data_IF_558748612006
#
_entry.id   IF_558748612006
#
_cell.length_a   1.000
_cell.length_b   1.000
_cell.length_c   1.000
_cell.angle_alpha   90.00
_cell.angle_beta   90.00
_cell.angle_gamma   90.00
#
_symmetry.space_group_name_H-M   'P 1'
#
loop_
_entity.id
_entity.type
_entity.pdbx_description
1 polymer ?
#
# COMPACT_ATOMS: atom_id res chain seq x y z
N UNK A 1 0.25 32.16 17.76
CA UNK A 1 0.07 30.72 17.99
C UNK A 1 1.62 29.54 16.98
N UNK A 2 2.75 29.19 17.71
CA UNK A 2 4.18 28.83 16.70
C UNK A 2 3.57 27.25 16.23
N UNK A 3 3.73 27.62 14.89
CA UNK A 3 3.56 26.16 14.25
C UNK A 3 4.90 25.14 15.08
N UNK A 4 4.35 24.23 16.09
CA UNK A 4 5.38 23.07 16.27
C UNK A 4 4.95 22.17 15.64
N UNK A 5 4.78 21.55 14.49
CA UNK A 5 5.31 20.60 13.74
C UNK A 5 5.43 19.30 14.90
N UNK A 6 4.16 18.47 14.57
CA UNK A 6 3.86 17.70 15.46
C UNK A 6 5.04 16.54 15.17
N UNK A 7 5.46 16.02 16.58
CA UNK A 7 6.18 14.86 16.22
C UNK A 7 5.26 13.45 16.43
N UNK A 8 6.56 12.25 15.49
CA UNK A 8 5.50 11.27 15.71
C UNK A 8 4.49 10.56 16.60
N UNK A 9 3.93 9.79 17.02
CA UNK A 9 3.54 8.98 18.48
C UNK A 9 4.32 7.65 18.39
N UNK A 10 4.78 7.51 19.45
CA UNK A 10 5.56 6.29 19.95
C UNK A 10 5.44 4.90 19.09
N UNK A 11 3.75 4.80 19.02
CA UNK A 11 3.08 3.29 18.15
C UNK A 11 3.71 3.97 16.34
N UNK A 12 3.51 5.05 15.79
CA UNK A 12 4.13 5.36 14.34
C UNK A 12 5.44 4.77 14.41
N UNK A 13 6.22 5.41 15.34
CA UNK A 13 7.70 4.62 15.08
C UNK A 13 8.02 2.97 15.61
N UNK A 14 7.07 2.40 16.49
CA UNK A 14 7.41 0.94 17.11
C UNK A 14 6.37 0.07 15.15
N UNK A 15 5.84 1.16 14.66
CA UNK A 15 5.06 0.12 13.25
C UNK A 15 6.17 0.28 12.30
N UNK A 16 7.31 0.81 12.39
CA UNK A 16 8.34 1.17 11.38
C UNK A 16 9.31 -0.19 11.40
N UNK A 17 9.47 -1.03 12.55
CA UNK A 17 10.10 -2.16 13.18
C UNK A 17 9.94 -3.24 12.49
N UNK A 18 11.08 -3.57 10.83
CA UNK A 18 10.87 -5.19 10.39
C UNK A 18 10.47 -6.35 11.08
N UNK A 19 10.59 -6.36 12.68
CA UNK A 19 10.26 -7.63 13.56
C UNK A 19 9.78 -7.49 14.74
N UNK A 20 9.39 -8.19 15.78
CA UNK A 20 9.36 -8.07 17.41
C UNK A 20 10.15 -7.87 17.98
N UNK A 21 11.00 -8.88 17.66
CA UNK A 21 12.45 -8.63 18.32
C UNK A 21 13.35 -7.31 18.47
N UNK A 22 13.31 -6.65 17.54
CA UNK A 22 13.51 -5.46 16.72
C UNK A 22 12.65 -4.39 17.09
N UNK A 23 11.68 -4.77 17.21
CA UNK A 23 10.82 -3.70 18.07
C UNK A 23 10.63 -3.71 19.77
N UNK A 24 10.93 -4.48 20.46
CA UNK A 24 11.23 -4.60 21.86
C UNK A 24 12.52 -4.09 22.48
N UNK A 25 13.41 -4.07 21.15
CA UNK A 25 15.06 -3.99 21.75
C UNK A 25 14.99 -2.74 20.96
N UNK A 26 14.35 -2.10 20.32
CA UNK A 26 14.30 -0.38 19.84
C UNK A 26 13.63 0.50 21.08
N UNK A 27 12.48 -0.08 21.71
CA UNK A 27 11.96 0.44 22.82
C UNK A 27 12.61 0.60 24.06
N UNK A 28 13.79 -0.01 24.40
CA UNK A 28 14.78 -0.12 24.99
C UNK A 28 15.80 1.13 25.11
N UNK A 29 16.14 1.40 23.85
CA UNK A 29 16.74 2.70 23.68
C UNK A 29 15.83 3.80 23.50
N UNK A 30 14.79 3.76 23.64
CA UNK A 30 13.55 4.94 23.67
C UNK A 30 14.29 6.11 24.21
N UNK A 31 14.91 6.51 25.54
CA UNK A 31 15.27 7.24 26.60
C UNK A 31 16.46 8.05 26.22
N UNK A 32 16.50 9.06 27.12
CA UNK A 32 18.03 9.90 27.08
C UNK A 32 19.17 9.47 27.39
N UNK A 33 19.44 8.23 27.92
CA UNK A 33 20.44 7.60 29.25
C UNK A 33 21.19 7.05 28.09
N UNK A 34 20.84 6.06 27.03
CA UNK A 34 22.07 5.70 25.81
C UNK A 34 22.74 6.37 24.70
N UNK A 35 22.20 7.64 24.91
CA UNK A 35 22.32 8.70 23.82
C UNK A 35 23.19 9.66 24.19
N UNK A 36 24.29 10.00 23.00
CA UNK A 36 24.34 11.24 22.86
C UNK A 36 24.81 12.24 21.41
N UNK A 37 24.88 13.05 21.29
CA UNK A 37 25.31 13.98 20.18
C UNK A 37 24.20 14.07 19.35
N UNK A 38 22.68 14.11 20.21
CA UNK A 38 21.40 14.09 19.69
C UNK A 38 21.07 15.80 18.67
N UNK A 39 20.52 15.89 17.36
CA UNK A 39 20.42 16.77 17.04
C UNK A 39 19.26 16.49 15.80
N UNK A 40 18.55 17.27 15.47
CA UNK A 40 17.52 16.69 14.51
C UNK A 40 17.67 18.56 13.03
N UNK A 41 17.15 18.50 12.26
CA UNK A 41 17.61 18.99 11.18
C UNK A 41 15.93 19.63 10.68
N UNK A 42 15.41 21.32 10.27
CA UNK A 42 14.28 21.38 9.75
C UNK A 42 13.62 20.89 8.45
N UNK A 43 14.74 20.22 7.83
CA UNK A 43 14.52 19.33 6.11
C UNK A 43 14.11 18.00 7.04
N UNK A 44 13.96 17.81 8.37
CA UNK A 44 13.25 16.07 8.70
C UNK A 44 14.22 15.33 8.75
N UNK A 45 15.43 15.60 8.73
CA UNK A 45 16.64 14.66 9.45
C UNK A 45 16.90 14.47 10.85
N UNK A 46 16.97 13.18 11.68
CA UNK A 46 17.60 12.77 13.16
C UNK A 46 18.96 12.48 12.99
N UNK A 47 19.96 12.85 14.46
CA UNK A 47 20.83 12.08 14.03
C UNK A 47 21.22 12.14 15.85
N UNK A 48 22.24 11.06 15.89
CA UNK A 48 22.89 10.35 17.12
C UNK A 48 23.51 9.78 17.16
N UNK A 49 24.25 9.49 18.47
CA UNK A 49 25.37 8.29 18.85
C UNK A 49 24.92 7.71 20.24
N UNK A 50 24.35 6.52 19.29
CA UNK A 50 23.44 5.37 20.92
C UNK A 50 25.49 4.48 21.13
N UNK A 51 25.18 4.63 22.86
CA UNK A 51 26.30 3.73 23.47
C UNK A 51 26.03 2.50 22.78
N UNK A 52 26.99 1.83 22.42
CA UNK A 52 26.93 -0.03 22.33
C UNK A 52 27.85 -0.85 23.18
N UNK A 53 27.57 -1.64 23.08
CA UNK A 53 28.67 -3.08 23.73
C UNK A 53 29.95 -2.91 22.95
N UNK A 54 30.36 -1.75 22.36
CA UNK A 54 32.10 -1.91 21.97
C UNK A 54 32.19 -0.36 22.16
N UNK A 55 33.79 0.07 22.24
CA UNK A 55 34.10 1.02 22.14
C UNK A 55 33.91 2.31 21.60
N UNK A 56 33.32 2.45 20.19
CA UNK A 56 32.74 3.70 19.39
C UNK A 56 30.99 3.29 19.80
N UNK A 57 30.31 4.41 20.10
CA UNK A 57 29.41 4.79 19.79
C UNK A 57 28.75 4.03 18.27
N UNK A 58 27.31 4.08 18.34
CA UNK A 58 26.86 4.07 16.86
C UNK A 58 26.32 5.01 15.89
N UNK A 59 26.63 5.57 15.38
CA UNK A 59 26.46 6.23 14.72
C UNK A 59 25.12 6.43 14.04
N UNK A 60 24.37 7.17 14.07
CA UNK A 60 22.62 6.80 13.61
C UNK A 60 22.23 7.74 12.96
N UNK A 61 21.88 7.99 11.67
CA UNK A 61 21.00 8.81 11.16
C UNK A 61 19.74 8.59 10.84
N UNK A 62 18.51 9.04 10.62
CA UNK A 62 17.44 9.10 10.02
C UNK A 62 16.57 10.03 9.07
N UNK A 63 16.55 9.85 7.82
CA UNK A 63 15.88 10.91 7.04
C UNK A 63 14.80 10.61 6.78
N UNK A 64 13.88 11.38 7.84
CA UNK A 64 12.47 11.37 8.13
C UNK A 64 10.80 11.94 6.70
N UNK A 65 12.14 12.28 5.96
CA UNK A 65 11.18 12.52 4.40
C UNK A 65 10.91 11.54 3.69
N UNK A 66 10.99 10.30 3.64
CA UNK A 66 10.78 9.07 3.89
C UNK A 66 11.93 7.96 4.23
N UNK A 67 11.22 6.93 5.33
CA UNK A 67 12.38 6.72 6.85
C UNK A 67 13.48 6.35 6.06
N UNK A 68 14.56 7.16 5.85
CA UNK A 68 15.79 5.64 5.17
C UNK A 68 16.64 6.17 6.72
N UNK A 69 17.40 5.09 6.77
CA UNK A 69 18.07 4.53 7.94
C UNK A 69 20.01 4.33 7.49
N UNK A 70 20.26 5.25 8.45
CA UNK A 70 22.21 4.65 8.09
C UNK A 70 22.14 4.29 9.78
N UNK A 71 22.80 3.38 9.90
CA UNK A 71 23.54 3.28 11.32
C UNK A 71 24.92 2.37 10.94
N UNK A 72 25.87 2.47 11.90
CA UNK A 72 27.00 1.81 12.10
C UNK A 72 27.16 1.31 12.59
N UNK A 73 26.18 0.22 13.31
CA UNK A 73 26.08 -0.86 13.75
C UNK A 73 26.11 -2.59 13.00
N UNK A 74 26.69 -3.98 13.03
CA UNK A 74 26.46 -4.73 12.32
C UNK A 74 25.12 -5.23 11.97
N UNK A 75 24.41 -4.97 12.35
CA UNK A 75 22.80 -5.71 12.43
C UNK A 75 23.00 -5.36 10.75
N UNK A 76 21.87 -6.68 10.13
CA UNK A 76 21.51 -6.62 8.84
C UNK A 76 20.00 -6.48 8.24
N UNK A 77 19.47 -5.75 9.30
CA UNK A 77 17.83 -5.46 9.87
C UNK A 77 17.64 -3.78 9.94
N UNK A 78 16.54 -3.04 8.85
CA UNK A 78 16.67 -2.19 8.55
C UNK A 78 15.10 -1.65 8.77
N UNK A 79 14.31 -0.86 9.42
CA UNK A 79 15.27 -0.33 10.33
C UNK A 79 16.10 -0.88 11.75
N UNK A 80 17.43 -0.94 12.16
CA UNK A 80 17.76 -1.09 13.27
C UNK A 80 17.24 -0.81 14.50
N UNK A 81 17.27 -1.36 15.63
CA UNK A 81 17.21 -1.59 17.05
C UNK A 81 17.44 0.05 18.10
N UNK A 82 18.87 0.77 17.16
CA UNK A 82 19.39 2.21 17.28
C UNK A 82 18.57 2.84 16.55
N UNK A 83 18.35 2.65 15.12
CA UNK A 83 17.06 3.61 14.36
C UNK A 83 15.50 4.03 15.41
N UNK A 84 15.43 2.90 15.43
CA UNK A 84 14.01 2.63 16.51
C UNK A 84 14.17 3.73 17.57
N UNK A 85 15.22 3.21 18.30
CA UNK A 85 15.65 4.07 19.69
C UNK A 85 15.62 5.05 19.25
N UNK A 86 15.90 5.88 18.46
CA UNK A 86 16.13 7.48 18.19
C UNK A 86 15.11 8.16 17.89
N UNK A 87 14.44 7.66 17.13
CA UNK A 87 12.84 7.58 16.23
C UNK A 87 12.32 7.89 17.75
N UNK A 88 12.66 6.92 18.75
CA UNK A 88 11.25 6.79 19.92
C UNK A 88 11.75 8.11 20.48
N UNK A 89 13.00 7.94 20.86
CA UNK A 89 13.84 9.35 21.59
C UNK A 89 13.02 10.77 21.20
N UNK A 90 13.57 10.99 19.69
CA UNK A 90 12.78 12.10 19.12
C UNK A 90 11.20 12.27 19.68
N UNK A 91 10.30 10.64 19.68
CA UNK A 91 8.76 10.92 19.35
C UNK A 91 8.33 11.64 20.82
N UNK A 92 8.95 10.97 22.00
CA UNK A 92 9.08 11.11 23.49
C UNK A 92 9.39 12.31 23.98
N UNK A 93 10.79 12.73 24.00
CA UNK A 93 11.61 13.71 24.60
C UNK A 93 11.63 14.96 24.00
N UNK A 94 12.21 14.42 22.51
CA UNK A 94 12.59 15.31 21.74
C UNK A 94 14.18 15.20 21.56
N UNK A 95 14.81 15.61 20.64
CA UNK A 95 16.32 15.71 20.91
C UNK A 95 16.58 17.10 21.18
N UNK A 96 17.88 16.78 22.31
CA UNK A 96 18.36 17.89 22.64
C UNK A 96 19.57 18.41 21.91
N UNK A 97 19.65 19.77 21.79
CA UNK A 97 21.49 19.90 21.61
C UNK A 97 22.12 19.74 22.04
N UNK A 98 23.60 19.27 21.73
CA UNK A 98 24.63 19.26 22.34
C UNK A 98 25.03 20.08 23.96
N UNK A 99 24.50 20.97 23.94
CA UNK A 99 24.49 21.78 25.17
C UNK A 99 23.92 21.35 26.44
N UNK A 100 22.61 20.35 26.05
CA UNK A 100 21.72 20.19 27.06
C UNK A 100 21.06 20.94 27.45
N UNK A 101 20.52 22.15 26.88
CA UNK A 101 19.18 22.95 26.80
C UNK A 101 17.70 21.95 26.04
N UNK A 102 16.76 22.35 26.83
CA UNK A 102 15.49 21.98 26.06
C UNK A 102 15.54 23.09 24.99
N UNK A 103 14.89 22.41 23.90
CA UNK A 103 14.26 23.65 22.40
C UNK A 103 13.08 24.53 23.04
N UNK A 104 13.61 25.35 23.65
CA UNK A 104 12.52 26.55 24.02
C UNK A 104 12.81 27.36 22.64
N UNK A 105 11.63 28.08 22.37
CA UNK A 105 11.53 29.27 21.71
C UNK A 105 11.87 29.74 20.66
N UNK A 106 12.34 29.83 19.54
CA UNK A 106 13.04 30.73 18.55
C UNK A 106 14.44 30.88 18.33
N UNK A 107 15.67 29.80 18.54
CA UNK A 107 16.73 29.78 18.39
C UNK A 107 16.82 29.22 16.67
N UNK A 108 17.08 30.63 15.88
CA UNK A 108 17.44 30.12 14.53
C UNK A 108 18.56 28.95 14.08
N UNK A 109 18.48 27.64 13.32
CA UNK A 109 19.17 26.67 13.12
C UNK A 109 19.75 25.95 14.63
N UNK A 110 19.12 24.74 14.25
CA UNK A 110 19.38 23.60 15.28
C UNK A 110 20.79 23.32 14.99
N UNK A 111 21.37 22.72 15.37
CA UNK A 111 22.67 22.31 15.41
C UNK A 111 23.58 21.83 14.02
N UNK A 112 24.45 22.40 13.59
CA UNK A 112 24.36 22.19 12.24
C UNK A 112 25.27 20.31 12.18
N UNK A 113 24.18 19.47 11.48
CA UNK A 113 24.35 18.22 10.96
C UNK A 113 25.79 17.58 11.14
N UNK A 114 26.52 17.00 11.72
CA UNK A 114 27.62 16.42 12.17
C UNK A 114 28.31 15.96 10.44
N UNK A 115 29.33 16.32 10.36
CA UNK A 115 29.89 15.75 9.04
C UNK A 115 29.34 14.20 8.38
N UNK A 116 29.47 13.53 9.28
CA UNK A 116 28.96 12.12 9.03
C UNK A 116 28.01 11.63 8.78
N UNK A 117 26.74 12.90 8.94
CA UNK A 117 25.13 12.38 8.62
C UNK A 117 25.18 13.46 7.73
N UNK A 118 25.75 14.76 7.32
CA UNK A 118 25.72 15.76 6.22
C UNK A 118 26.27 15.09 4.88
N UNK A 119 26.97 14.20 5.24
CA UNK A 119 27.60 13.43 3.94
C UNK A 119 26.72 12.48 3.39
N UNK A 120 26.12 11.95 4.50
CA UNK A 120 25.05 10.41 4.19
C UNK A 120 24.09 10.85 3.19
N UNK A 121 23.24 12.40 3.83
CA UNK A 121 21.85 13.37 3.73
C UNK A 121 22.75 13.56 2.40
N UNK A 122 23.67 14.41 1.89
CA UNK A 122 24.33 15.02 0.37
C UNK A 122 24.38 13.31 -0.70
N UNK A 123 25.33 12.22 -0.24
CA UNK A 123 25.24 11.21 -1.20
C UNK A 123 24.29 11.21 -1.78
N UNK A 124 23.20 10.76 -0.95
CA UNK A 124 21.24 10.00 -1.00
C UNK A 124 20.79 11.48 -1.63
N UNK A 125 20.96 12.50 -1.52
CA UNK A 125 20.26 13.32 -2.85
C UNK A 125 21.27 13.69 -4.00
N UNK A 126 22.09 13.54 -4.46
CA UNK A 126 22.80 12.99 -5.61
C UNK A 126 22.61 11.69 -6.46
N UNK A 127 22.73 10.44 -5.18
CA UNK A 127 22.49 9.27 -5.85
C UNK A 127 20.65 9.67 -7.15
N UNK A 128 19.54 9.87 -5.69
CA UNK A 128 18.83 10.33 -6.61
C UNK A 128 18.83 11.24 -8.09
N UNK A 129 19.35 12.20 -7.76
CA UNK A 129 19.37 13.06 -8.78
C UNK A 129 19.69 12.27 -10.32
N UNK A 130 21.25 11.97 -10.09
CA UNK A 130 22.07 11.06 -11.07
C UNK A 130 21.40 9.91 -11.62
N UNK A 131 20.07 9.21 -10.66
CA UNK A 131 19.03 8.11 -11.29
C UNK A 131 18.23 8.84 -12.17
N UNK A 132 17.55 10.13 -11.58
CA UNK A 132 16.72 11.14 -12.52
C UNK A 132 17.74 11.22 -13.75
N UNK A 133 18.22 11.29 -13.81
CA UNK A 133 19.05 12.18 -15.20
C UNK A 133 19.33 10.81 -16.36
N UNK A 134 19.80 9.52 -15.84
CA UNK A 134 20.50 8.25 -17.03
C UNK A 134 19.05 8.09 -16.86
N UNK A 135 18.14 8.17 -16.40
CA UNK A 135 16.53 7.93 -17.18
C UNK A 135 16.27 8.69 -18.35
N UNK A 136 16.57 10.03 -18.14
CA UNK A 136 16.57 10.86 -19.13
C UNK A 136 17.37 10.76 -20.28
N UNK A 137 18.75 10.22 -20.49
CA UNK A 137 19.51 10.17 -21.66
C UNK A 137 19.31 9.05 -22.52
N UNK A 138 18.81 7.92 -21.71
CA UNK A 138 18.54 6.91 -22.98
C UNK A 138 17.19 6.79 -23.85
N UNK A 139 16.96 7.95 -23.65
CA UNK A 139 15.63 7.94 -24.36
C UNK A 139 16.18 8.57 -26.16
N UNK A 140 16.96 7.94 -26.85
CA UNK A 140 17.30 8.80 -27.95
C UNK A 140 16.04 7.97 -29.28
N UNK A 141 16.13 9.14 -30.17
CA UNK A 141 15.43 8.64 -31.46
C UNK A 141 15.43 7.18 -32.39
N UNK A 142 16.69 6.75 -33.11
CA UNK A 142 16.84 5.76 -33.15
C UNK A 142 16.31 4.63 -32.36
N UNK A 143 16.40 4.62 -31.10
CA UNK A 143 16.28 3.69 -30.23
C UNK A 143 14.44 3.70 -30.57
N UNK A 144 13.65 4.68 -30.41
CA UNK A 144 12.22 4.98 -30.45
C UNK A 144 11.62 3.97 -31.57
N UNK A 145 12.24 4.04 -33.20
CA UNK A 145 12.02 3.44 -33.75
C UNK A 145 11.64 1.76 -33.76
N UNK A 146 13.02 1.50 -32.91
CA UNK A 146 13.37 -0.52 -32.98
C UNK A 146 12.47 -0.27 -31.54
N UNK A 147 12.02 0.25 -30.48
CA UNK A 147 10.94 0.31 -29.37
C UNK A 147 9.89 -0.22 -29.88
N UNK A 148 9.40 0.96 -30.97
CA UNK A 148 8.19 1.01 -31.52
C UNK A 148 8.05 -0.56 -32.29
N UNK A 149 8.35 -0.99 -33.08
CA UNK A 149 8.95 -2.42 -33.72
C UNK A 149 9.05 -3.44 -32.44
N UNK A 150 9.57 -3.44 -31.63
CA UNK A 150 9.94 -4.08 -30.66
C UNK A 150 7.95 -4.20 -30.10
N UNK A 151 7.57 -3.11 -29.60
CA UNK A 151 5.92 -3.32 -29.02
C UNK A 151 5.15 -4.06 -29.76
N UNK A 152 4.87 -3.29 -31.02
CA UNK A 152 4.48 -4.35 -31.92
C UNK A 152 4.41 -5.75 -32.19
N UNK A 153 5.34 -5.97 -32.41
CA UNK A 153 5.75 -7.45 -32.40
C UNK A 153 5.49 -8.43 -30.86
N UNK A 154 5.41 -7.39 -29.93
CA UNK A 154 5.13 -7.91 -28.71
C UNK A 154 3.57 -7.60 -28.90
N UNK A 155 3.11 -6.87 -29.11
CA UNK A 155 1.17 -6.87 -29.42
C UNK A 155 0.79 -8.09 -30.23
N UNK A 156 1.68 -8.00 -31.10
CA UNK A 156 0.98 -9.41 -32.34
C UNK A 156 0.90 -10.77 -31.11
N UNK A 157 2.02 -10.62 -30.64
CA UNK A 157 2.77 -12.36 -29.70
C UNK A 157 1.15 -12.26 -28.84
N UNK A 158 0.90 -11.18 -28.01
CA UNK A 158 0.33 -11.09 -27.26
C UNK A 158 -1.49 -11.60 -27.57
N UNK A 159 -1.27 -10.74 -28.90
CA UNK A 159 -3.04 -11.36 -29.36
C UNK A 159 -3.58 -12.30 -30.12
N UNK A 160 -2.07 -13.13 -30.35
CA UNK A 160 -2.34 -14.36 -30.93
C UNK A 160 -2.56 -15.32 -29.80
N UNK A 161 -2.00 -15.35 -28.85
CA UNK A 161 -1.80 -15.64 -27.46
C UNK A 161 -3.68 -15.11 -26.25
N UNK A 162 -4.44 -13.98 -26.30
CA UNK A 162 -4.98 -13.89 -26.30
C UNK A 162 -6.31 -14.78 -27.28
N UNK A 163 -5.86 -14.57 -28.39
CA UNK A 163 -6.95 -15.60 -29.40
C UNK A 163 -7.16 -17.01 -28.92
N UNK A 164 -6.20 -17.61 -28.78
CA UNK A 164 -6.01 -19.36 -28.59
C UNK A 164 -6.64 -19.08 -26.80
N UNK A 165 -7.04 -17.80 -25.76
CA UNK A 165 -7.02 -18.02 -24.50
C UNK A 165 -8.73 -18.07 -24.96
N UNK A 166 -8.89 -17.51 -25.78
CA UNK A 166 -10.75 -16.85 -25.61
C UNK A 166 -11.28 -18.34 -26.46
N UNK A 167 -10.69 -18.99 -26.84
CA UNK A 167 -11.41 -19.96 -27.49
C UNK A 167 -11.12 -21.39 -26.47
N UNK A 168 -10.03 -21.72 -25.60
CA UNK A 168 -10.38 -22.44 -23.98
C UNK A 168 -11.10 -21.79 -23.27
N UNK A 169 -11.58 -20.64 -23.18
CA UNK A 169 -12.37 -19.84 -22.36
C UNK A 169 -13.94 -20.32 -22.71
N UNK A 170 -13.79 -20.68 -24.00
CA UNK A 170 -15.92 -20.59 -24.59
C UNK A 170 -15.46 -22.07 -24.52
N UNK A 171 -14.84 -23.25 -24.75
CA UNK A 171 -14.51 -24.72 -24.78
C UNK A 171 -14.68 -24.61 -23.07
N UNK A 172 -14.39 -24.10 -22.07
CA UNK A 172 -13.99 -24.79 -20.96
C UNK A 172 -15.83 -24.44 -20.45
N UNK A 173 -16.39 -23.12 -21.24
CA UNK A 173 -17.79 -23.15 -20.58
C UNK A 173 -18.91 -23.94 -21.21
N UNK A 174 -18.91 -24.46 -22.73
CA UNK A 174 -19.32 -25.57 -23.54
C UNK A 174 -19.25 -26.80 -22.95
N UNK A 175 -17.91 -27.21 -22.33
CA UNK A 175 -17.85 -28.35 -21.65
C UNK A 175 -18.44 -28.42 -20.50
N UNK A 176 -18.75 -27.34 -19.93
CA UNK A 176 -19.51 -27.50 -18.56
C UNK A 176 -18.57 -27.44 -17.31
N UNK A 177 -18.84 -26.57 -16.37
CA UNK A 177 -17.79 -26.62 -15.16
C UNK A 177 -17.53 -27.83 -14.02
N UNK A 178 -19.20 -28.55 -14.49
CA UNK A 178 -18.46 -29.91 -13.14
C UNK A 178 -17.47 -30.72 -13.44
N UNK A 179 -16.68 -30.55 -14.33
CA UNK A 179 -15.31 -32.15 -14.41
C UNK A 179 -14.12 -31.40 -14.02
N UNK A 180 -13.87 -29.77 -13.51
CA UNK A 180 -13.00 -28.86 -13.46
C UNK A 180 -12.35 -29.27 -12.25
N UNK A 181 -12.87 -30.50 -11.13
CA UNK A 181 -12.27 -30.76 -9.83
C UNK A 181 -11.50 -31.69 -10.30
N UNK A 182 -11.68 -32.16 -11.60
CA UNK A 182 -11.33 -33.83 -11.81
C UNK A 182 -9.70 -33.71 -12.58
N UNK A 183 -9.92 -32.11 -13.58
CA UNK A 183 -8.85 -31.80 -14.86
C UNK A 183 -7.61 -31.59 -14.23
N UNK A 184 -7.27 -31.63 -13.12
CA UNK A 184 -6.36 -31.00 -12.70
C UNK A 184 -5.43 -29.80 -12.78
N UNK A 185 -4.76 -29.56 -11.77
CA UNK A 185 -3.43 -27.90 -12.45
C UNK A 185 -2.94 -28.32 -13.49
N UNK A 186 -2.17 -29.16 -13.92
CA UNK A 186 -1.38 -29.40 -14.78
C UNK A 186 -2.53 -29.01 -16.29
N UNK A 187 -3.23 -28.32 -16.55
CA UNK A 187 -4.15 -28.77 -18.02
C UNK A 187 -4.22 -26.30 -17.79
N UNK A 188 -4.21 -26.12 -16.66
CA UNK A 188 -4.40 -24.82 -16.40
C UNK A 188 -2.48 -24.13 -16.67
N UNK A 189 -1.54 -24.84 -15.23
CA UNK A 189 -0.61 -24.72 -15.75
C UNK A 189 0.16 -24.84 -17.35
N UNK A 190 -0.54 -25.47 -18.04
CA UNK A 190 0.04 -25.43 -19.87
C UNK A 190 -0.22 -24.08 -20.16
N UNK A 191 -1.65 -23.72 -20.16
CA UNK A 191 -2.23 -22.72 -20.67
C UNK A 191 -1.28 -21.39 -19.86
N UNK A 192 -1.35 -21.11 -18.57
CA UNK A 192 -0.47 -20.10 -18.28
C UNK A 192 0.96 -19.98 -18.91
N UNK A 193 1.69 -21.00 -18.74
CA UNK A 193 2.94 -21.20 -19.73
C UNK A 193 2.75 -20.91 -21.28
N UNK A 194 1.61 -20.88 -22.03
CA UNK A 194 1.57 -20.72 -23.32
C UNK A 194 1.22 -18.74 -23.50
N UNK A 195 0.58 -18.37 -21.83
CA UNK A 195 0.76 -16.44 -21.97
C UNK A 195 1.97 -16.46 -21.71
N UNK A 196 2.56 -16.78 -20.71
CA UNK A 196 4.23 -16.50 -21.05
C UNK A 196 4.72 -16.30 -21.74
N UNK A 197 4.84 -17.38 -22.88
CA UNK A 197 5.18 -17.43 -24.28
C UNK A 197 4.99 -16.23 -25.16
N UNK A 198 3.16 -16.11 -25.21
CA UNK A 198 2.82 -14.65 -25.67
C UNK A 198 3.09 -13.44 -25.37
N UNK A 199 4.29 -14.05 -24.31
CA UNK A 199 4.82 -12.53 -23.41
C UNK A 199 3.60 -11.24 -22.76
N UNK A 200 2.50 -11.95 -22.05
CA UNK A 200 1.14 -11.56 -21.09
C UNK A 200 1.31 -12.35 -20.12
N UNK A 201 2.28 -11.61 -19.19
CA UNK A 201 2.01 -12.68 -17.76
C UNK A 201 1.11 -12.31 -17.13
N UNK A 202 0.51 -10.89 -17.29
CA UNK A 202 -0.86 -10.93 -16.18
C UNK A 202 -1.90 -11.77 -16.72
N UNK A 203 -1.84 -12.27 -17.87
CA UNK A 203 -3.17 -13.25 -18.22
C UNK A 203 -2.47 -14.52 -17.88
N UNK A 204 -1.13 -15.12 -17.77
CA UNK A 204 -1.05 -15.96 -16.78
C UNK A 204 -1.05 -15.94 -15.81
N UNK A 205 -1.08 -15.13 -14.42
CA UNK A 205 -1.52 -15.39 -13.78
C UNK A 205 -2.95 -15.65 -13.58
N UNK A 206 -3.94 -14.92 -13.87
CA UNK A 206 -4.96 -15.11 -13.70
C UNK A 206 -5.51 -16.42 -14.26
N UNK A 207 -5.09 -17.02 -15.12
CA UNK A 207 -5.44 -18.56 -15.27
C UNK A 207 -4.89 -19.85 -14.70
N UNK A 208 -3.48 -19.63 -14.07
CA UNK A 208 -2.94 -19.96 -12.91
C UNK A 208 -4.29 -19.82 -11.02
N UNK A 209 -4.40 -18.63 -11.48
CA UNK A 209 -6.13 -18.37 -9.92
C UNK A 209 -7.16 -18.91 -10.41
N UNK A 210 -7.44 -18.93 -12.04
CA UNK A 210 -8.58 -20.15 -12.48
C UNK A 210 -8.08 -21.05 -11.96
N UNK A 211 -7.20 -21.95 -11.91
CA UNK A 211 -6.73 -23.36 -11.82
C UNK A 211 -7.45 -23.41 -10.32
N UNK A 212 -7.11 -22.65 -9.56
CA UNK A 212 -7.44 -22.72 -7.94
C UNK A 212 -8.83 -22.91 -7.58
N UNK A 213 -9.51 -22.42 -8.18
CA UNK A 213 -10.71 -22.13 -7.35
C UNK A 213 -11.56 -23.50 -7.42
N UNK A 214 -11.62 -24.53 -8.09
CA UNK A 214 -12.06 -25.96 -7.91
C UNK A 214 -12.19 -26.42 -6.41
N UNK A 215 -10.85 -25.79 -5.98
CA UNK A 215 -10.41 -26.27 -4.71
C UNK A 215 -10.92 -25.24 -3.47
N UNK A 216 -11.10 -24.43 -3.85
CA UNK A 216 -11.97 -23.38 -2.57
C UNK A 216 -13.47 -23.58 -2.00
N UNK A 217 -13.96 -24.91 -1.89
CA UNK A 217 -15.17 -25.42 -1.34
C UNK A 217 -16.35 -24.95 -2.12
N UNK A 218 -17.20 -24.86 -0.99
CA UNK A 218 -18.58 -25.07 -1.92
C UNK A 218 -19.06 -23.75 -2.46
N UNK A 219 -19.63 -22.97 -4.03
CA UNK A 219 -20.11 -22.62 -4.62
C UNK A 219 -18.45 -21.89 -5.24
N UNK A 220 -18.13 -23.03 -5.80
CA UNK A 220 -16.75 -22.76 -6.08
C UNK A 220 -17.07 -22.57 -8.42
N UNK A 221 -18.08 -23.22 -8.42
CA UNK A 221 -18.49 -23.22 -10.00
C UNK A 221 -19.14 -21.82 -10.36
N UNK A 222 -19.81 -21.04 -10.01
CA UNK A 222 -20.36 -19.58 -10.02
C UNK A 222 -18.74 -18.73 -9.76
N UNK A 223 -18.24 -19.31 -8.68
CA UNK A 223 -16.70 -18.20 -8.85
C UNK A 223 -16.38 -18.57 -9.93
N UNK A 224 -15.89 -19.42 -10.34
CA UNK A 224 -14.94 -19.64 -11.75
C UNK A 224 -15.64 -19.65 -12.80
N UNK A 225 -17.09 -18.87 -12.95
CA UNK A 225 -17.53 -18.77 -14.36
C UNK A 225 -17.54 -17.25 -14.38
N UNK A 226 -17.11 -16.46 -13.30
CA UNK A 226 -17.37 -15.11 -12.85
C UNK A 226 -15.94 -14.71 -13.18
N UNK A 227 -14.79 -15.16 -12.29
CA UNK A 227 -13.61 -15.01 -12.80
C UNK A 227 -12.92 -15.19 -14.21
N UNK A 228 -13.66 -16.51 -14.65
CA UNK A 228 -13.35 -16.46 -16.51
C UNK A 228 -13.99 -15.79 -17.46
N UNK A 229 -15.50 -15.28 -17.04
CA UNK A 229 -16.24 -14.16 -17.48
C UNK A 229 -14.90 -12.25 -17.81
N UNK A 230 -14.42 -12.51 -16.69
CA UNK A 230 -13.84 -11.12 -16.26
C UNK A 230 -12.28 -11.52 -17.00
N UNK A 231 -12.10 -12.36 -17.10
CA UNK A 231 -10.99 -13.12 -17.89
C UNK A 231 -11.06 -13.22 -19.11
N UNK A 232 -12.10 -13.40 -19.83
CA UNK A 232 -12.90 -13.53 -21.44
C UNK A 232 -13.13 -11.65 -21.40
N UNK A 233 -13.59 -10.84 -20.24
CA UNK A 233 -13.82 -9.75 -20.66
C UNK A 233 -12.28 -8.96 -21.01
N UNK A 234 -10.86 -9.32 -20.40
CA UNK A 234 -9.97 -8.75 -20.69
C UNK A 234 -9.51 -9.40 -22.33
N UNK A 235 -9.32 -10.32 -22.57
CA UNK A 235 -9.00 -10.81 -23.54
C UNK A 235 -9.95 -9.87 -24.91
N UNK A 236 -11.00 -9.70 -24.77
CA UNK A 236 -12.39 -8.95 -25.79
C UNK A 236 -11.60 -7.59 -25.76
N UNK A 237 -10.94 -6.88 -24.54
CA UNK A 237 -10.65 -5.73 -24.58
C UNK A 237 -9.28 -5.78 -24.92
N UNK A 238 -8.37 -6.55 -24.73
CA UNK A 238 -7.25 -6.54 -25.53
C UNK A 238 -7.37 -6.70 -27.27
N UNK A 239 -8.62 -7.50 -27.40
CA UNK A 239 -8.20 -7.69 -28.92
C UNK A 239 -9.13 -6.83 -29.31
N UNK A 240 -10.00 -5.57 -29.15
CA UNK A 240 -10.61 -4.77 -29.32
C UNK A 240 -9.49 -3.16 -28.53
N UNK A 241 -8.49 -3.21 -28.50
CA UNK A 241 -7.50 -1.65 -27.57
C UNK A 241 -7.88 -0.76 -28.45
N UNK A 242 -8.11 -0.87 -29.35
CA UNK A 242 -7.11 0.18 -30.61
C UNK A 242 -8.83 1.08 -30.44
N UNK A 243 -10.13 0.57 -30.63
CA UNK A 243 -11.15 1.50 -30.15
C UNK A 243 -11.34 1.96 -28.97
N UNK A 244 -10.54 1.64 -28.12
CA UNK A 244 -10.95 2.00 -26.66
C UNK A 244 -10.58 3.07 -25.80
N UNK A 245 -11.15 3.60 -25.11
CA UNK A 245 -10.41 5.34 -24.83
C UNK A 245 -9.09 4.64 -24.19
N UNK A 246 -8.08 5.90 -24.24
CA UNK A 246 -6.65 5.55 -24.10
C UNK A 246 -6.55 5.19 -22.49
N UNK A 247 -7.62 6.09 -20.84
CA UNK A 247 -7.55 5.68 -19.91
C UNK A 247 -7.86 3.65 -19.71
N UNK A 248 -8.76 3.61 -20.34
CA UNK A 248 -8.89 1.45 -20.41
C UNK A 248 -8.18 1.16 -20.82
N UNK A 249 -7.52 1.42 -22.24
CA UNK A 249 -6.53 0.95 -22.86
C UNK A 249 -5.47 0.48 -22.55
N UNK A 250 -4.94 2.16 -21.25
CA UNK A 250 -3.79 2.10 -20.47
C UNK A 250 -4.27 0.78 -19.46
N UNK A 251 -5.26 1.04 -18.67
CA UNK A 251 -5.68 -0.54 -17.94
C UNK A 251 -5.62 -2.01 -18.09
N UNK A 252 -5.96 -1.87 -19.58
CA UNK A 252 -6.01 -3.21 -20.29
C UNK A 252 -4.50 -3.91 -20.66
N UNK A 253 -3.75 -2.84 -21.02
CA UNK A 253 -1.81 -2.74 -21.07
C UNK A 253 -1.12 -3.27 -20.01
N UNK A 254 -1.83 -2.42 -18.52
CA UNK A 254 -1.19 -3.27 -17.46
C UNK A 254 -2.01 -4.69 -17.08
N UNK A 255 -2.88 -4.64 -16.86
CA UNK A 255 -3.35 -6.00 -16.50
C UNK A 255 -2.95 -7.59 -17.39
N UNK A 256 -2.79 -7.19 -18.99
CA UNK A 256 -1.94 -7.80 -19.34
C UNK A 256 -0.60 -8.65 -18.95
N UNK A 257 -0.20 -7.56 -18.31
CA UNK A 257 0.68 -7.59 -17.56
C UNK A 257 2.41 -6.46 -18.35
N UNK A 258 2.02 -5.89 -19.02
CA UNK A 258 2.92 -4.38 -19.84
C UNK A 258 2.97 -3.74 -18.52
N UNK A 259 4.27 -2.78 -18.81
CA UNK A 259 4.96 -2.01 -17.89
C UNK A 259 3.83 -0.63 -17.98
N UNK A 260 3.44 0.02 -17.15
CA UNK A 260 3.11 1.36 -16.89
C UNK A 260 3.71 2.30 -17.91
N UNK A 261 3.93 3.11 -18.85
CA UNK A 261 4.60 4.11 -18.98
C UNK A 261 4.95 5.22 -17.72
N UNK A 262 6.06 5.82 -18.03
CA UNK A 262 6.60 6.81 -17.08
C UNK A 262 5.90 8.53 -16.68
N UNK A 263 5.02 8.35 -17.69
CA UNK A 263 3.88 9.32 -17.66
C UNK A 263 2.72 9.63 -17.26
N UNK A 264 2.07 10.47 -16.47
CA UNK A 264 1.10 10.88 -15.58
C UNK A 264 0.64 12.17 -15.08
N UNK A 265 -0.11 12.25 -14.56
CA UNK A 265 -0.41 13.42 -14.43
C UNK A 265 0.20 13.67 -12.94
N UNK A 266 0.67 15.14 -12.23
CA UNK A 266 1.40 15.58 -11.12
C UNK A 266 0.48 16.22 -10.34
N UNK A 267 0.24 15.70 -9.12
CA UNK A 267 -0.83 16.05 -8.15
C UNK A 267 0.27 16.64 -6.78
N UNK A 268 0.54 18.05 -6.26
CA UNK A 268 1.06 18.35 -5.09
C UNK A 268 -0.23 18.54 -4.12
N UNK A 269 -0.15 17.65 -3.33
CA UNK A 269 -1.05 17.70 -1.93
C UNK A 269 -0.43 17.46 -0.90
N UNK A 270 -1.26 17.98 0.36
CA UNK A 270 -0.86 17.24 1.76
C UNK A 270 -1.49 15.78 1.45
N UNK A 271 -0.52 14.78 2.06
CA UNK A 271 -1.48 13.59 1.59
C UNK A 271 -1.33 12.50 2.94
N UNK A 272 -2.81 12.83 3.31
CA UNK A 272 -3.11 11.92 4.37
C UNK A 272 -2.98 10.34 4.36
N UNK A 273 -1.95 9.76 5.19
CA UNK A 273 -1.31 8.04 5.22
C UNK A 273 -2.71 7.52 6.39
N UNK A 274 -3.87 6.90 5.48
CA UNK A 274 -4.65 6.46 5.75
C UNK A 274 -4.40 4.38 6.43
N UNK A 275 -3.78 4.24 5.47
CA UNK A 275 -2.98 2.55 5.80
C UNK A 275 -2.33 2.43 5.39
N UNK A 276 -1.49 1.09 5.53
CA UNK A 276 -0.30 0.58 5.51
C UNK A 276 -0.17 -1.32 5.94
N UNK A 277 0.04 -1.90 4.68
CA UNK A 277 0.60 -3.18 5.29
C UNK A 277 0.80 -4.02 4.06
N UNK A 278 1.49 -5.01 4.40
CA UNK A 278 1.86 -5.88 3.47
C UNK A 278 1.50 -7.01 2.79
N UNK A 279 1.42 -7.33 1.65
CA UNK A 279 1.06 -8.95 1.11
C UNK A 279 2.14 -9.53 0.67
N UNK A 280 2.52 -10.89 0.71
CA UNK A 280 3.00 -11.45 0.44
C UNK A 280 2.46 -12.39 -1.28
N UNK A 281 3.28 -12.66 -2.25
CA UNK A 281 3.34 -13.02 -3.33
C UNK A 281 2.98 -14.56 -2.93
N UNK A 282 2.25 -15.38 -4.02
CA UNK A 282 1.47 -17.21 -3.44
C UNK A 282 2.43 -17.40 -3.75
N UNK A 283 4.05 -17.38 -4.54
CA UNK A 283 5.08 -18.18 -4.32
C UNK A 283 6.24 -17.47 -3.29
N UNK A 284 5.87 -16.47 -2.80
CA UNK A 284 6.82 -16.19 -1.18
C UNK A 284 7.49 -14.93 -1.97
N UNK A 285 7.86 -15.27 -3.44
CA UNK A 285 9.04 -14.22 -4.00
C UNK A 285 8.92 -12.72 -4.09
N UNK A 286 8.12 -12.43 -3.68
CA UNK A 286 7.77 -10.80 -3.77
C UNK A 286 6.91 -10.52 -2.61
N UNK A 287 7.44 -9.57 -1.47
CA UNK A 287 6.55 -8.88 -0.65
C UNK A 287 6.02 -7.39 -1.12
N UNK A 288 4.70 -7.46 -1.58
CA UNK A 288 4.18 -5.67 -2.04
C UNK A 288 3.68 -5.23 -0.62
N UNK A 289 4.11 -4.16 -0.33
CA UNK A 289 3.64 -2.90 1.10
C UNK A 289 2.81 -2.33 -0.29
N UNK A 290 1.85 -2.10 0.41
CA UNK A 290 0.15 -1.27 0.02
C UNK A 290 0.46 0.04 0.86
N UNK A 291 0.52 0.95 0.72
CA UNK A 291 0.30 2.36 1.45
C UNK A 291 -0.78 3.06 0.61
N UNK A 292 -2.27 3.41 1.43
CA UNK A 292 -3.06 4.31 0.95
C UNK A 292 -2.97 5.78 1.43
N UNK A 293 -2.92 6.55 0.53
CA UNK A 293 -3.24 8.49 0.85
C UNK A 293 -4.47 8.67 0.53
N UNK A 294 -4.84 9.76 1.00
CA UNK A 294 -5.89 10.58 0.28
C UNK A 294 -5.52 12.17 0.18
N UNK A 295 -5.45 12.58 -0.29
CA UNK A 295 -5.05 14.44 -0.77
C UNK A 295 -6.18 15.42 0.78
N UNK A 296 -5.56 15.65 1.82
CA UNK A 296 -6.43 16.56 2.22
C UNK A 296 -7.04 17.75 1.40
N UNK A 297 -6.52 18.43 0.40
CA UNK A 297 -7.08 19.55 -0.26
C UNK A 297 -7.59 19.04 -1.62
N UNK A 298 -7.42 18.12 -2.47
CA UNK A 298 -8.17 17.37 -3.55
C UNK A 298 -9.32 16.13 -3.18
N UNK A 299 -9.19 15.55 -1.75
CA UNK A 299 -10.15 14.53 -1.51
C UNK A 299 -9.53 13.29 -2.01
N UNK A 300 -8.73 13.09 -3.07
CA UNK A 300 -8.41 12.35 -4.06
C UNK A 300 -7.71 11.17 -3.79
N UNK A 301 -8.28 10.07 -3.51
CA UNK A 301 -7.43 8.53 -3.13
C UNK A 301 -5.85 8.74 -4.31
N UNK A 302 -4.91 7.80 -3.33
CA UNK A 302 -3.45 6.96 -4.23
C UNK A 302 -3.10 6.04 -2.97
N UNK A 303 -2.73 5.22 -4.25
CA UNK A 303 -1.91 3.71 -4.01
C UNK A 303 -0.55 3.98 -4.02
N UNK A 304 0.18 4.00 -3.21
CA UNK A 304 1.87 3.55 -3.26
C UNK A 304 1.76 2.24 -2.56
N UNK A 305 2.53 1.76 -3.76
CA UNK A 305 2.98 0.14 -3.83
C UNK A 305 5.05 0.02 -3.74
N UNK A 306 5.25 -0.50 -2.77
CA UNK A 306 6.69 -0.40 -3.10
C UNK A 306 6.61 -2.20 -2.48
N UNK A 307 8.18 -2.71 -3.36
CA UNK A 307 8.39 -3.97 -3.03
C UNK A 307 9.46 -4.43 -3.00
N UNK A 308 9.58 -5.82 -1.85
CA UNK A 308 10.54 -6.61 -1.28
C UNK A 308 10.83 -7.58 -2.20
N UNK A 309 12.60 -7.81 -1.85
CA UNK A 309 12.82 -9.23 -2.42
C UNK A 309 12.61 -10.48 -1.36
N UNK A 310 12.32 -11.64 -1.58
CA UNK A 310 12.11 -12.61 -0.69
C UNK A 310 12.72 -12.39 0.65
N UNK A 311 11.80 -12.46 1.85
CA UNK A 311 12.53 -12.52 3.45
C UNK A 311 13.14 -10.73 3.69
N UNK A 312 13.03 -10.26 2.82
CA UNK A 312 13.18 -8.53 3.15
C UNK A 312 11.90 -7.79 2.80
N UNK A 313 11.46 -6.52 3.72
CA UNK A 313 10.58 -6.10 3.90
C UNK A 313 10.20 -4.94 2.78
N UNK A 314 9.38 -3.93 1.98
CA UNK A 314 9.78 -2.99 1.27
C UNK A 314 10.40 -2.10 2.06
N UNK A 315 10.92 -1.22 1.59
CA UNK A 315 11.83 -0.06 1.98
C UNK A 315 10.81 1.40 2.49
N UNK A 316 10.22 1.59 1.39
CA UNK A 316 9.47 2.68 2.00
C UNK A 316 8.63 2.34 3.34
N UNK A 317 8.35 3.18 4.47
CA UNK A 317 7.35 3.00 5.54
C UNK A 317 6.94 4.18 5.68
N UNK A 318 5.51 4.15 5.63
CA UNK A 318 5.09 5.95 6.00
C UNK A 318 4.11 5.12 7.15
N UNK A 319 4.00 6.17 8.35
CA UNK A 319 3.13 5.57 9.51
C UNK A 319 2.08 5.85 9.15
N UNK A 320 0.91 5.21 9.67
CA UNK A 320 -0.52 5.62 9.81
C UNK A 320 -0.88 6.71 10.37
N UNK A 321 -1.38 7.65 9.86
CA UNK A 321 -1.95 9.39 10.49
C UNK A 321 -0.75 10.00 10.05
N UNK A 322 0.04 9.58 9.41
CA UNK A 322 0.93 11.08 9.09
C UNK A 322 0.56 11.91 7.91
N UNK A 323 0.89 12.81 7.57
CA UNK A 323 0.25 13.95 6.45
C UNK A 323 1.76 14.23 5.86
N UNK A 324 2.18 14.16 4.26
CA UNK A 324 2.99 14.14 3.62
C UNK A 324 2.81 15.26 2.54
N UNK A 325 3.45 16.70 2.49
CA UNK A 325 3.46 17.68 1.89
C UNK A 325 4.24 16.95 0.10
N UNK A 326 3.94 16.36 -0.61
CA UNK A 326 4.23 15.25 -1.64
C UNK A 326 3.42 16.01 -2.78
N UNK A 327 4.67 15.94 -4.16
CA UNK A 327 4.02 15.09 -5.75
C UNK A 327 3.60 13.76 -5.38
N UNK A 328 2.58 13.45 -5.88
CA UNK A 328 1.94 12.46 -6.18
C UNK A 328 2.05 12.40 -7.82
N UNK A 329 2.89 10.92 -8.62
CA UNK A 329 2.46 11.11 -10.46
C UNK A 329 1.38 9.92 -10.09
N UNK A 330 0.34 10.36 -10.76
CA UNK A 330 -0.47 9.06 -11.30
C UNK A 330 -0.21 8.68 -12.30
N UNK A 331 -0.41 6.86 -11.90
CA UNK A 331 -0.12 6.61 -13.17
C UNK A 331 -1.29 6.10 -14.11
N UNK A 332 -1.27 6.27 -15.81
CA UNK A 332 -2.58 5.74 -16.35
C UNK A 332 -2.79 4.12 -15.88
N UNK A 333 -3.94 4.40 -16.28
CA UNK A 333 -4.67 2.94 -15.73
C UNK A 333 -5.16 2.95 -14.43
N UNK A 334 -5.65 1.75 -13.98
CA UNK A 334 -6.16 1.35 -12.68
C UNK A 334 -7.25 2.35 -11.56
N UNK A 335 -8.21 2.55 -12.50
CA UNK A 335 -9.00 3.98 -11.90
C UNK A 335 -8.13 5.23 -11.31
N UNK A 336 -6.94 5.32 -11.85
CA UNK A 336 -6.11 6.98 -11.40
C UNK A 336 -5.92 6.17 -9.84
N UNK A 337 -5.93 5.15 -9.53
CA UNK A 337 -5.58 5.09 -8.20
C UNK A 337 -4.07 4.89 -7.54
N UNK A 338 -3.34 4.06 -8.78
CA UNK A 338 -2.01 3.85 -8.81
C UNK A 338 -0.85 5.46 -8.74
N UNK A 339 -0.01 5.46 -7.86
CA UNK A 339 0.90 6.58 -7.76
C UNK A 339 2.07 6.52 -7.29
N UNK A 340 3.40 7.02 -7.85
CA UNK A 340 4.20 7.43 -7.29
C UNK A 340 4.78 8.59 -6.72
N UNK A 341 5.24 8.67 -5.52
CA UNK A 341 5.05 9.89 -4.95
C UNK A 341 7.04 10.10 -5.28
N UNK A 342 6.81 11.03 -5.95
CA UNK A 342 8.08 12.10 -6.64
C UNK A 342 8.88 12.93 -5.90
N UNK A 343 8.35 14.26 -5.46
CA UNK A 343 8.88 15.10 -4.33
C UNK A 343 8.27 14.97 -2.96
N UNK A 344 9.43 15.77 -2.16
CA UNK A 344 8.74 16.03 -0.65
C UNK A 344 8.94 17.10 -0.58
N UNK A 345 8.46 17.87 0.30
CA UNK A 345 8.73 19.41 0.29
C UNK A 345 8.51 19.76 1.86
N UNK A 346 7.95 18.83 2.97
CA UNK A 346 8.37 18.56 4.63
C UNK A 346 8.31 17.69 4.96
N UNK A 347 8.91 17.62 6.39
CA UNK A 347 8.98 16.13 6.55
C UNK A 347 7.84 16.24 7.06
N UNK A 348 7.35 14.71 7.12
CA UNK A 348 5.72 14.41 7.48
C UNK A 348 5.69 14.53 9.42
N UNK A 349 4.17 14.89 9.31
CA UNK A 349 3.54 15.27 10.49
C UNK A 349 2.49 14.61 10.91
N UNK A 350 1.69 14.50 12.01
CA UNK A 350 0.43 13.74 12.46
C UNK A 350 -0.39 14.59 12.14
N UNK A 351 -2.10 14.05 11.58
CA UNK A 351 -2.96 14.75 11.75
C UNK A 351 -3.52 14.95 12.93
N UNK A 352 -4.05 16.38 13.01
CA UNK A 352 -4.78 16.63 14.22
C UNK A 352 -6.23 16.47 14.02
N UNK A 353 -6.54 15.95 13.09
CA UNK A 353 -7.81 15.30 12.66
C UNK A 353 -8.41 13.85 12.19
N UNK A 354 -9.54 13.74 12.94
CA UNK A 354 -9.93 12.61 12.04
C UNK A 354 -10.31 12.56 10.55
N UNK A 355 -10.00 11.75 9.50
CA UNK A 355 -10.08 12.53 8.22
C UNK A 355 -11.85 11.92 8.24
N UNK A 356 -12.56 12.96 7.29
CA UNK A 356 -14.34 13.15 7.48
C UNK A 356 -14.62 11.68 6.36
N UNK A 357 -16.01 11.34 6.96
CA UNK A 357 -16.05 10.03 6.03
C UNK A 357 -17.32 10.22 5.32
N UNK A 358 -18.04 9.65 4.12
CA UNK A 358 -19.20 9.18 3.57
C UNK A 358 -19.99 8.23 3.84
N UNK A 359 -20.87 8.38 3.91
CA UNK A 359 -22.13 7.22 3.83
C UNK A 359 -21.73 6.27 2.77
N UNK A 360 -22.42 5.15 3.39
CA UNK A 360 -22.43 3.11 3.06
C UNK A 360 -23.12 3.51 1.72
N UNK A 361 -23.80 4.19 1.26
CA UNK A 361 -24.35 4.10 0.29
C UNK A 361 -23.70 5.00 -1.11
N UNK A 362 -22.85 6.55 -0.69
CA UNK A 362 -22.05 7.25 -1.76
C UNK A 362 -20.90 6.43 -1.28
N UNK A 363 -20.53 5.78 -0.92
CA UNK A 363 -19.60 4.80 -0.95
C UNK A 363 -19.52 3.09 -1.93
N UNK A 364 -20.91 2.92 -2.44
CA UNK A 364 -21.17 2.18 -3.43
C UNK A 364 -20.98 2.80 -4.59
N UNK A 365 -21.60 3.63 -4.37
CA UNK A 365 -21.68 4.72 -5.68
C UNK A 365 -20.07 4.97 -6.05
N UNK A 366 -19.45 5.28 -5.26
CA UNK A 366 -18.09 5.90 -5.91
C UNK A 366 -17.34 4.41 -6.67
N UNK A 367 -17.49 3.17 -5.60
CA UNK A 367 -17.01 1.98 -6.46
C UNK A 367 -17.50 1.54 -7.93
N UNK A 368 -18.68 1.81 -7.86
CA UNK A 368 -20.07 1.84 -8.62
C UNK A 368 -19.36 2.71 -10.05
N UNK A 369 -19.20 4.08 -9.73
CA UNK A 369 -18.71 4.96 -10.50
C UNK A 369 -16.90 4.47 -11.07
N UNK A 370 -15.97 4.01 -9.87
CA UNK A 370 -14.54 3.41 -10.47
C UNK A 370 -14.87 2.28 -11.17
N UNK A 371 -15.84 1.68 -11.20
CA UNK A 371 -15.80 0.05 -11.96
C UNK A 371 -16.39 0.64 -13.51
N UNK A 372 -16.53 1.64 -13.81
CA UNK A 372 -16.91 2.66 -15.19
C UNK A 372 -15.61 2.52 -16.00
N UNK A 373 -14.20 3.01 -15.13
CA UNK A 373 -13.03 3.58 -15.84
C UNK A 373 -12.45 2.02 -16.30
N UNK A 374 -12.76 1.06 -14.99
CA UNK A 374 -11.94 -0.32 -14.81
C UNK A 374 -12.66 -1.11 -14.22
N UNK A 375 -13.20 -1.86 -15.35
CA UNK A 375 -14.14 -3.01 -14.95
C UNK A 375 -13.66 -3.99 -14.21
N UNK A 376 -12.67 -4.85 -14.04
CA UNK A 376 -12.25 -5.66 -12.79
C UNK A 376 -11.54 -5.26 -11.58
N UNK A 377 -11.59 -3.86 -11.11
CA UNK A 377 -11.58 -3.41 -10.08
C UNK A 377 -12.42 -4.06 -8.98
N UNK A 378 -10.97 -4.51 -7.94
CA UNK A 378 -11.99 -5.84 -6.86
C UNK A 378 -12.15 -4.69 -6.02
N UNK A 379 -11.36 -3.68 -5.69
CA UNK A 379 -12.47 -2.64 -4.40
C UNK A 379 -11.92 -1.38 -4.81
N UNK A 380 -12.45 -0.66 -4.06
CA UNK A 380 -12.26 0.79 -3.76
C UNK A 380 -11.94 1.82 -2.53
N UNK A 381 -10.99 2.62 -2.15
CA UNK A 381 -10.66 2.99 -1.37
C UNK A 381 -11.65 4.25 -0.64
N UNK A 382 -12.14 4.10 0.93
CA UNK A 382 -13.33 4.69 1.30
C UNK A 382 -12.63 5.24 2.97
N UNK A 383 -13.28 6.52 2.88
CA UNK A 383 -13.11 6.30 4.32
C UNK A 383 -14.92 6.51 4.73
N UNK A 384 -15.29 5.46 5.24
CA UNK A 384 -16.88 5.03 5.99
C UNK A 384 -16.49 5.95 7.06
N UNK A 385 -17.63 7.12 7.22
CA UNK A 385 -17.93 7.45 8.81
C UNK A 385 -19.24 8.01 8.61
N UNK A 386 -19.80 8.20 9.64
CA UNK A 386 -19.89 7.39 11.25
C UNK A 386 -20.46 6.46 11.26
N UNK A 387 -19.99 5.60 11.20
CA UNK A 387 -20.55 4.17 10.91
C UNK A 387 -20.62 3.07 12.65
N UNK A 388 -21.37 2.26 12.86
CA UNK A 388 -21.40 0.82 14.11
C UNK A 388 -21.09 -0.19 13.39
N UNK A 389 -20.13 -1.23 13.91
CA UNK A 389 -19.68 -2.30 13.63
C UNK A 389 -20.78 -3.33 14.17
N UNK A 390 -21.23 -3.53 14.01
CA UNK A 390 -22.49 -5.11 13.81
C UNK A 390 -21.27 -6.58 14.20
N UNK A 391 -21.09 -7.12 15.46
CA UNK A 391 -20.43 -8.59 15.37
C UNK A 391 -22.01 -9.32 14.98
N UNK A 392 -21.28 -10.31 13.93
CA UNK A 392 -22.55 -11.20 13.74
C UNK A 392 -22.52 -11.84 14.58
N UNK A 393 -24.52 -11.98 14.94
CA UNK A 393 -24.88 -12.81 15.73
C UNK A 393 -25.73 -14.08 14.74
N UNK A 394 -26.01 -14.92 15.70
CA UNK A 394 -26.78 -16.17 15.19
C UNK A 394 -28.23 -15.83 14.90
N UNK A 395 -27.83 -15.90 13.23
CA UNK A 395 -29.17 -15.66 12.39
C UNK A 395 -30.11 -16.90 12.27
N UNK A 396 -30.67 -17.46 13.59
CA UNK A 396 -31.68 -18.84 13.99
C UNK A 396 -30.97 -20.02 13.86
N UNK A 397 -31.53 -20.84 13.51
CA UNK A 397 -30.80 -22.32 13.95
C UNK A 397 -30.13 -22.84 12.35
N UNK A 398 -29.95 -22.26 11.49
CA UNK A 398 -29.28 -22.38 10.35
C UNK A 398 -27.56 -21.92 10.59
N UNK A 399 -27.19 -23.19 10.49
CA UNK A 399 -25.25 -22.97 10.49
C UNK A 399 -25.12 -22.50 9.37
N UNK A 400 -25.06 -21.13 9.42
CA UNK A 400 -24.33 -20.57 8.93
C UNK A 400 -23.54 -19.08 9.57
N UNK A 401 -22.25 -19.11 9.44
CA UNK A 401 -21.66 -18.11 10.36
C UNK A 401 -22.15 -16.37 9.98
N UNK A 402 -22.54 -16.25 11.30
CA UNK A 402 -23.27 -14.58 11.00
C UNK A 402 -22.28 -13.32 10.32
N UNK A 403 -22.60 -12.89 9.12
CA UNK A 403 -21.42 -11.87 8.85
C UNK A 403 -21.57 -11.01 9.61
N UNK A 404 -20.17 -10.32 9.74
CA UNK A 404 -20.38 -8.95 10.39
C UNK A 404 -20.58 -7.54 9.44
N UNK A 405 -20.78 -6.98 9.79
CA UNK A 405 -21.79 -5.26 9.11
C UNK A 405 -21.08 -4.29 10.11
N UNK A 406 -20.86 -3.04 8.78
CA UNK A 406 -20.92 -2.08 9.00
C UNK A 406 -22.09 -1.26 9.02
N UNK A 407 -22.68 -0.92 9.74
CA UNK A 407 -24.11 -0.42 9.69
C UNK A 407 -24.10 1.71 9.61
N UNK A 408 -24.51 2.51 8.53
CA UNK A 408 -24.81 3.26 9.16
C UNK A 408 -25.65 4.24 10.49
N UNK A 409 -25.47 5.01 10.87
CA UNK A 409 -25.89 5.23 12.55
C UNK A 409 -27.61 5.33 12.79
N UNK A 410 -27.98 5.25 11.34
CA UNK A 410 -29.12 5.88 11.14
C UNK A 410 -30.15 4.35 11.50
N UNK A 411 -29.49 3.55 10.92
CA UNK A 411 -29.74 1.80 10.56
C UNK A 411 -30.28 1.70 9.06
N UNK A 412 -29.96 2.69 8.61
CA UNK A 412 -30.85 2.50 7.22
C UNK A 412 -30.34 1.26 6.42
N UNK A 413 -29.00 1.42 6.31
CA UNK A 413 -28.00 0.48 5.69
C UNK A 413 -26.79 0.20 6.28
N UNK A 414 -26.69 -1.21 6.35
CA UNK A 414 -25.52 -1.52 5.88
C UNK A 414 -24.60 -2.23 4.99
N UNK A 415 -23.27 -2.34 5.28
CA UNK A 415 -22.29 -3.50 4.19
C UNK A 415 -22.00 -4.05 5.03
N UNK A 416 -21.62 -5.49 4.26
CA UNK A 416 -21.33 -7.32 4.61
C UNK A 416 -19.23 -6.61 4.82
N UNK A 417 -19.32 -7.27 5.99
CA UNK A 417 -17.72 -7.21 6.46
C UNK A 417 -17.42 -8.97 6.38
N UNK A 418 -16.37 -9.04 5.09
CA UNK A 418 -15.88 -10.40 4.23
C UNK A 418 -15.29 -10.92 5.76
N UNK A 419 -15.83 -12.85 6.11
CA UNK A 419 -14.57 -13.13 6.84
C UNK A 419 -13.80 -14.06 6.48
N UNK A 420 -13.90 -14.35 5.06
CA UNK A 420 -13.03 -15.71 4.27
C UNK A 420 -12.77 -14.18 2.60
N UNK A 421 -11.49 -15.15 2.27
CA UNK A 421 -10.92 -14.91 1.39
C UNK A 421 -9.69 -13.91 0.94
N UNK A 422 -9.35 -13.60 -0.08
CA UNK A 422 -8.26 -12.97 -0.26
C UNK A 422 -8.62 -11.48 0.37
N UNK A 423 -7.94 -10.75 0.39
CA UNK A 423 -8.15 -9.55 1.85
C UNK A 423 -8.92 -9.37 2.50
N UNK A 424 -9.32 -10.44 3.12
CA UNK A 424 -10.01 -10.35 4.51
C UNK A 424 -9.08 -10.56 5.81
N UNK A 425 -9.58 -9.88 6.45
CA UNK A 425 -9.05 -9.37 7.42
C UNK A 425 -9.05 -10.49 9.22
N UNK A 426 -8.07 -10.99 9.83
CA UNK A 426 -8.35 -11.96 10.89
C UNK A 426 -8.98 -11.33 11.79
N UNK A 427 -9.94 -12.40 12.18
CA UNK A 427 -11.14 -12.04 13.34
C UNK A 427 -10.54 -11.15 14.24
N UNK A 428 -8.87 -11.09 14.64
CA UNK A 428 -9.03 -10.30 15.93
C UNK A 428 -8.53 -8.83 15.34
N UNK A 429 -8.51 -8.01 14.10
CA UNK A 429 -8.83 -6.82 13.95
C UNK A 429 -10.21 -6.60 14.03
N UNK A 430 -11.36 -7.43 13.47
CA UNK A 430 -12.56 -7.11 13.70
C UNK A 430 -13.74 -6.82 15.62
N UNK A 431 -12.62 -7.79 15.98
CA UNK A 431 -13.33 -8.07 17.60
C UNK A 431 -12.26 -6.11 18.03
N UNK A 432 -11.22 -5.87 17.30
CA UNK A 432 -10.43 -4.53 18.17
C UNK A 432 -11.60 -3.55 17.54
N UNK A 433 -12.26 -3.68 16.28
CA UNK A 433 -12.64 -2.74 15.69
C UNK A 433 -14.15 -2.46 16.39
N UNK A 434 -14.74 -3.44 17.10
CA UNK A 434 -15.71 -3.27 17.78
C UNK A 434 -15.75 -3.13 19.30
N UNK A 435 -14.13 -3.19 19.56
CA UNK A 435 -13.91 -3.10 21.25
C UNK A 435 -13.77 -0.74 20.92
N UNK A 436 -12.94 -0.62 19.71
CA UNK A 436 -12.85 0.65 19.78
C UNK A 436 -14.36 1.20 19.81
N UNK A 437 -15.19 0.88 18.98
CA UNK A 437 -16.29 1.22 18.95
C UNK A 437 -17.67 1.31 20.46
N UNK A 438 -17.28 0.21 20.85
CA UNK A 438 -17.87 0.21 22.33
C UNK A 438 -19.84 0.33 22.18
N UNK A 439 -20.03 -0.05 20.51
CA UNK A 439 -21.06 -0.22 20.29
C UNK A 439 -21.60 1.30 19.71
N UNK A 440 -20.81 2.48 19.74
CA UNK A 440 -21.20 3.62 19.13
C UNK A 440 -20.52 4.19 17.71
N UNK A 441 -20.36 5.02 17.57
CA UNK A 441 -19.88 4.99 15.74
C UNK A 441 -18.68 5.60 15.78
N UNK A 442 -18.45 5.09 15.01
CA UNK A 442 -16.94 5.33 14.44
C UNK A 442 -16.37 5.65 13.36
N UNK A 443 -14.81 6.34 12.59
CA UNK A 443 -14.62 6.65 11.30
C UNK A 443 -13.95 5.69 10.87
N UNK A 444 -14.20 4.67 9.60
CA UNK A 444 -13.60 3.75 9.00
C UNK A 444 -13.06 3.96 7.97
N UNK A 445 -11.63 3.76 8.01
CA UNK A 445 -10.62 4.00 6.95
C UNK A 445 -10.89 2.37 6.00
N UNK A 446 -11.29 1.73 4.74
CA UNK A 446 -11.08 0.46 4.16
C UNK A 446 -11.50 0.78 2.66
N UNK A 447 -11.11 -0.79 2.29
CA UNK A 447 -11.57 -1.01 0.63
C UNK A 447 -13.43 -1.53 0.72
N UNK A 448 -14.00 -1.21 -0.10
CA UNK A 448 -15.23 -1.25 -0.67
C UNK A 448 -15.29 -1.52 -2.23
N UNK A 449 -15.31 -2.89 -1.93
CA UNK A 449 -15.75 -4.02 -3.36
C UNK A 449 -16.74 -4.81 -2.99
N UNK A 450 -17.16 -5.66 -4.23
CA UNK A 450 -18.29 -6.58 -4.72
C UNK A 450 -18.60 -7.53 -3.42
N UNK A 451 -17.61 -7.81 -2.45
CA UNK A 451 -17.57 -8.83 -1.70
C UNK A 451 -18.15 -8.08 -0.21
N UNK A 452 -18.28 -6.23 -0.34
CA UNK A 452 -18.60 -5.84 1.03
C UNK A 452 -17.08 -4.96 0.88
N UNK A 453 -16.96 -4.59 2.51
CA UNK A 453 -16.27 -3.80 3.19
C UNK A 453 -15.27 -4.28 4.10
N UNK A 454 -13.92 -4.19 3.70
CA UNK A 454 -12.06 -4.66 4.08
C UNK A 454 -12.03 -3.37 5.03
N UNK A 455 -12.60 -3.79 6.71
CA UNK A 455 -11.62 -2.42 6.97
C UNK A 455 -10.29 -2.53 7.71
N UNK A 456 -9.50 -1.15 7.47
CA UNK A 456 -8.23 -1.14 7.55
C UNK A 456 -7.58 -0.38 8.62
N UNK A 457 -8.31 0.85 9.29
CA UNK A 457 -7.96 1.58 10.08
C UNK A 457 -9.40 2.49 10.39
N UNK A 458 -9.52 2.75 12.27
CA UNK A 458 -10.53 3.15 12.67
C UNK A 458 -9.78 4.40 13.77
N UNK A 459 -11.02 5.04 13.17
CA UNK A 459 -11.05 6.75 14.27
C UNK A 459 -12.34 6.42 15.48
N UNK A 460 -12.07 6.71 16.54
CA UNK A 460 -13.01 7.04 17.49
C UNK A 460 -13.25 8.64 17.68
N UNK A 461 -14.26 9.10 17.52
CA UNK A 461 -14.86 10.38 17.47
C UNK A 461 -14.12 11.55 18.04
N UNK A 462 -13.29 11.18 19.29
CA UNK A 462 -12.86 12.52 20.27
C UNK A 462 -11.22 12.50 20.03
N UNK A 463 -10.95 11.35 18.59
CA UNK A 463 -9.55 10.96 18.66
C UNK A 463 -9.00 10.99 17.20
N UNK A 464 -8.09 12.25 17.18
CA UNK A 464 -7.55 11.55 15.90
C UNK A 464 -6.27 10.93 15.59
N UNK A 465 -5.64 10.02 16.69
CA UNK A 465 -5.28 8.85 16.66
C UNK A 465 -5.47 7.52 15.37
N UNK A 466 -5.17 7.04 14.67
CA UNK A 466 -5.32 5.86 13.72
C UNK A 466 -5.23 4.64 14.79
N UNK A 467 -6.41 3.85 14.64
CA UNK A 467 -5.37 2.47 15.21
C UNK A 467 -5.71 1.82 13.79
N UNK A 468 -5.03 0.89 13.69
CA UNK A 468 -4.67 0.18 12.23
C UNK A 468 -5.18 -1.37 13.20
N UNK A 469 -6.34 -1.62 11.57
CA UNK A 469 -7.27 -3.20 11.83
C UNK A 469 -5.97 -4.44 11.36
N UNK A 470 -4.76 -4.26 11.09
CA UNK A 470 -4.10 -5.03 10.87
C UNK A 470 -3.47 -5.65 11.68
N UNK A 471 -3.17 -7.43 12.22
CA UNK A 471 -2.39 -7.83 12.87
C UNK A 471 -0.77 -7.64 12.60
N UNK A 472 -0.18 -7.26 12.93
CA UNK A 472 1.58 -6.79 13.07
C UNK A 472 2.05 -8.28 12.52
#
# INVERSE_FOLDING_TARGET
MTEQGVRWTAEQVLALAPDDASRKAGARLGGAGPWSQTGGSASGAVWGLCKGSGSKPYRTVVDLSGPAYKCSCPSRKFPCKHALGLLLLWATEGLADAAGAPAGDGTPDGAPAPDWAGEWLAERAAKAARTAADRSAQAGPADAEAARKRAERRAARIGAGVAELEQRLADLVRGGLAGQERAGYAAWEETAARMVDAQAPGLAARVRELGTIPSCGAGWPARMLEEAALLHLLDRAWLGISALPEPLASTVRGRVGLPSGAGGEVVRDRWLVLAQYDTASPDGRLTTRRIWLRGLASGRPALVLDFGPPGRPPGLALPVGLVLDAEARFRPGSAGLRADLTERFAAAEPCGAAPTGVSTGAALEAYGAALREDPWLESWPVVLGPVVPIPGGRQGDQPGEAAWQLADVEGTSALPVPLTGAGSRPRAGLWQLAALSGGGPVTVFGECGHRGFTPLTVWQPDSSEPVVLTSA
#
